data_IF_240848611172
#
_entry.id   IF_240848611172
#
_cell.length_a   1.000
_cell.length_b   1.000
_cell.length_c   1.000
_cell.angle_alpha   90.00
_cell.angle_beta   90.00
_cell.angle_gamma   90.00
#
_symmetry.space_group_name_H-M   'P 1'
#
loop_
_entity.id
_entity.type
_entity.pdbx_description
1 polymer ?
#
# COMPACT_ATOMS: atom_id res chain seq x y z
N UNK A 1 21.24 -24.03 16.27
CA UNK A 1 19.55 -24.11 16.02
C UNK A 1 19.48 -22.59 15.00
N UNK A 2 19.40 -22.70 14.14
CA UNK A 2 19.03 -21.11 13.27
C UNK A 2 17.50 -21.03 13.63
N UNK A 3 17.17 -19.95 14.57
CA UNK A 3 15.46 -19.63 14.57
C UNK A 3 15.30 -18.24 13.24
N UNK A 4 14.70 -19.15 12.20
CA UNK A 4 13.91 -18.24 11.27
C UNK A 4 13.24 -17.27 11.74
N UNK A 5 13.60 -16.28 12.11
CA UNK A 5 12.61 -15.38 12.35
C UNK A 5 11.41 -15.78 11.25
N UNK A 6 10.40 -16.18 11.81
CA UNK A 6 8.72 -15.55 11.42
C UNK A 6 8.66 -14.12 11.11
N UNK A 7 9.06 -14.26 9.71
CA UNK A 7 8.52 -12.55 9.48
C UNK A 7 7.10 -12.11 9.83
N UNK A 8 6.30 -11.68 10.31
CA UNK A 8 5.32 -11.29 10.27
C UNK A 8 4.79 -10.10 9.31
N UNK A 9 3.32 -10.64 8.70
CA UNK A 9 3.18 -9.56 7.78
C UNK A 9 2.09 -8.93 8.40
N UNK A 10 1.76 -8.98 9.44
CA UNK A 10 0.81 -7.79 10.44
C UNK A 10 1.46 -7.47 11.49
N UNK A 11 1.02 -6.26 11.64
CA UNK A 11 1.77 -5.02 12.93
C UNK A 11 0.54 -4.00 13.19
N UNK A 12 0.98 -4.18 14.50
CA UNK A 12 0.00 -3.35 15.27
C UNK A 12 -1.08 -3.96 16.29
N UNK A 13 -2.60 -3.13 16.34
CA UNK A 13 -2.73 -2.33 15.64
C UNK A 13 -2.49 -0.71 16.06
N UNK A 14 -2.17 -0.11 14.68
CA UNK A 14 -1.73 1.51 15.28
C UNK A 14 -3.25 2.44 15.02
N UNK A 15 -3.51 2.96 16.46
CA UNK A 15 -4.17 3.99 16.47
C UNK A 15 -4.54 5.02 15.32
N UNK A 16 -5.16 5.36 14.39
CA UNK A 16 -5.60 6.13 13.07
C UNK A 16 -7.01 7.11 13.56
N UNK A 17 -6.30 8.46 13.69
CA UNK A 17 -7.75 9.30 13.95
C UNK A 17 -9.13 9.41 13.00
N UNK A 18 -9.23 8.49 11.94
CA UNK A 18 -9.92 8.61 11.06
C UNK A 18 -10.30 6.91 10.78
N UNK A 19 -9.46 5.75 10.95
CA UNK A 19 -10.10 4.32 10.63
C UNK A 19 -9.72 3.51 12.30
N UNK A 20 -9.76 4.49 13.26
CA UNK A 20 -9.68 3.66 14.76
C UNK A 20 -8.75 2.89 14.68
N UNK A 21 -8.65 1.88 15.57
CA UNK A 21 -7.17 0.76 15.27
C UNK A 21 -7.21 0.04 14.24
N UNK A 22 -6.50 0.68 13.59
CA UNK A 22 -6.35 -0.02 12.06
C UNK A 22 -4.95 -1.19 12.43
N UNK A 23 -5.39 -2.51 11.96
CA UNK A 23 -4.47 -3.60 11.70
C UNK A 23 -3.95 -3.40 10.17
N UNK A 24 -2.33 -3.21 10.32
CA UNK A 24 -1.64 -2.77 9.12
C UNK A 24 -0.97 -4.73 8.61
N UNK A 25 -1.03 -4.64 7.30
CA UNK A 25 -0.54 -5.72 6.65
C UNK A 25 0.44 -5.26 5.82
N UNK A 26 1.52 -6.17 5.71
CA UNK A 26 2.86 -6.09 4.87
C UNK A 26 3.40 -6.78 4.29
N UNK A 27 3.36 -7.00 3.14
CA UNK A 27 3.19 -8.35 1.98
C UNK A 27 4.44 -7.78 0.90
N UNK A 28 5.21 -6.19 1.58
CA UNK A 28 6.25 -6.04 0.63
C UNK A 28 7.86 -6.10 1.52
N UNK A 29 8.57 -7.05 0.43
CA UNK A 29 9.67 -7.00 1.40
C UNK A 29 10.38 -5.43 2.03
N UNK A 30 11.08 -5.50 3.26
CA UNK A 30 11.54 -4.33 3.58
C UNK A 30 12.09 -3.26 2.86
N UNK A 31 12.24 -1.75 2.68
CA UNK A 31 12.68 -0.80 1.77
C UNK A 31 12.24 -1.63 -0.06
N UNK A 32 11.41 -2.29 -0.48
CA UNK A 32 11.09 -2.35 -1.68
C UNK A 32 10.15 -1.42 -2.25
N UNK A 33 10.56 -0.71 -2.98
CA UNK A 33 9.77 0.59 -3.76
C UNK A 33 9.89 1.04 -4.80
N UNK A 34 8.71 1.50 -5.77
CA UNK A 34 9.00 1.79 -6.42
C UNK A 34 9.71 3.42 -6.76
N UNK A 35 9.54 3.90 -5.58
CA UNK A 35 10.28 5.58 -5.01
C UNK A 35 11.07 5.43 -3.95
N UNK A 36 11.88 6.49 -4.22
CA UNK A 36 13.26 6.76 -3.02
C UNK A 36 13.00 8.23 -2.02
N UNK A 37 12.00 8.45 -2.02
CA UNK A 37 11.35 10.13 -1.24
C UNK A 37 12.83 10.01 0.07
N UNK A 38 13.02 11.44 0.07
CA UNK A 38 13.50 12.06 1.07
C UNK A 38 12.91 12.18 2.31
N UNK A 39 12.05 12.38 2.51
CA UNK A 39 10.98 12.47 3.65
C UNK A 39 10.64 10.89 4.09
N UNK A 40 11.31 9.99 3.52
CA UNK A 40 10.92 8.40 4.13
C UNK A 40 11.61 8.02 5.32
N UNK A 41 10.24 8.11 6.22
CA UNK A 41 10.24 7.86 7.18
C UNK A 41 11.14 5.99 7.94
N UNK A 42 11.01 5.25 7.07
CA UNK A 42 11.37 4.17 6.52
C UNK A 42 12.91 4.20 6.28
N UNK A 43 13.18 5.59 6.06
CA UNK A 43 14.87 5.31 5.35
C UNK A 43 15.06 5.19 3.86
N UNK A 44 16.08 5.43 3.35
CA UNK A 44 16.35 4.99 2.14
C UNK A 44 15.90 3.65 1.33
N UNK A 45 15.46 3.82 0.01
CA UNK A 45 15.21 2.24 -0.76
C UNK A 45 16.01 1.45 -0.98
N UNK A 46 16.39 0.31 -0.48
CA UNK A 46 17.78 -0.48 -0.99
C UNK A 46 16.97 -1.29 -1.97
N UNK A 47 15.98 -1.45 -2.43
CA UNK A 47 15.61 -2.24 -3.95
C UNK A 47 14.34 -1.54 -4.59
N UNK A 48 14.66 -0.84 -5.31
CA UNK A 48 13.98 0.40 -6.28
C UNK A 48 13.77 -0.38 -7.60
N UNK A 49 12.42 -0.49 -7.45
CA UNK A 49 11.77 -1.61 -9.08
C UNK A 49 10.27 -1.00 -9.05
N UNK A 50 10.01 -1.37 -10.24
CA UNK A 50 8.46 -0.96 -10.37
C UNK A 50 7.86 -2.66 -10.84
N UNK A 51 8.64 -3.37 -10.86
CA UNK A 51 8.08 -5.36 -10.96
C UNK A 51 7.49 -5.72 -10.11
N UNK A 52 6.21 -6.08 -10.37
CA UNK A 52 5.32 -6.49 -9.31
C UNK A 52 5.39 -8.10 -8.94
N UNK A 53 5.79 -8.64 -7.86
CA UNK A 53 5.97 -9.92 -7.50
C UNK A 53 5.11 -10.53 -6.48
N UNK A 54 5.15 -11.85 -6.49
CA UNK A 54 4.32 -12.48 -4.97
C UNK A 54 5.46 -12.98 -4.06
N UNK A 55 5.65 -11.55 -3.32
CA UNK A 55 6.60 -12.02 -2.10
C UNK A 55 6.10 -12.41 -1.21
N UNK A 56 5.40 -12.77 -0.89
CA UNK A 56 4.47 -13.95 0.41
C UNK A 56 3.15 -14.71 0.11
N UNK A 57 3.07 -15.67 0.22
CA UNK A 57 1.33 -16.13 -0.38
C UNK A 57 0.25 -15.81 0.27
N UNK A 58 -0.87 -15.44 -0.50
CA UNK A 58 -2.01 -15.20 0.41
C UNK A 58 -2.35 -15.76 1.35
N UNK A 59 -2.34 -16.73 1.18
CA UNK A 59 -3.17 -18.17 2.55
C UNK A 59 -2.31 -17.45 3.43
N UNK A 60 -0.73 -17.31 3.63
CA UNK A 60 0.41 -16.96 4.69
C UNK A 60 -0.65 -15.70 5.45
N UNK A 61 -0.45 -14.65 4.82
CA UNK A 61 -1.61 -13.54 5.38
C UNK A 61 -2.76 -13.88 6.06
N UNK A 62 -3.68 -14.68 5.39
CA UNK A 62 -4.73 -14.80 5.69
C UNK A 62 -4.97 -15.51 7.01
N UNK A 63 -3.93 -16.70 7.48
CA UNK A 63 -3.81 -17.62 8.52
C UNK A 63 -3.28 -16.35 9.66
N UNK A 64 -2.24 -15.85 9.44
CA UNK A 64 -1.94 -14.36 10.65
C UNK A 64 -3.12 -13.98 11.18
N UNK A 65 -4.01 -13.32 9.94
CA UNK A 65 -4.97 -12.24 10.05
C UNK A 65 -5.92 -13.03 11.10
N UNK A 66 -6.25 -14.40 10.74
CA UNK A 66 -7.14 -15.06 11.68
C UNK A 66 -6.58 -15.57 12.91
N UNK A 67 -5.09 -15.96 13.14
CA UNK A 67 -5.04 -16.04 14.18
C UNK A 67 -4.96 -14.64 15.24
N UNK A 68 -4.87 -13.39 14.59
CA UNK A 68 -4.90 -12.26 15.55
C UNK A 68 -6.44 -12.68 16.06
N UNK A 69 -7.37 -12.22 14.88
CA UNK A 69 -8.69 -11.80 15.52
C UNK A 69 -9.55 -13.34 16.35
N UNK A 70 -8.99 -14.41 15.94
CA UNK A 70 -9.32 -15.68 16.70
C UNK A 70 -8.76 -15.21 18.56
N UNK A 71 -7.68 -14.15 18.48
CA UNK A 71 -7.38 -14.10 20.29
C UNK A 71 -7.78 -13.14 20.40
N UNK A 72 -8.05 -11.82 19.33
CA UNK A 72 -8.51 -10.27 19.73
C UNK A 72 -9.41 -10.63 18.83
N UNK A 73 -11.26 -10.74 18.88
CA UNK A 73 -12.29 -10.60 18.21
C UNK A 73 -12.46 -9.50 17.55
N UNK A 74 -12.10 -8.38 19.00
CA UNK A 74 -12.55 -6.69 18.68
C UNK A 74 -11.20 -5.85 18.66
N UNK A 75 -10.31 -6.74 17.66
CA UNK A 75 -8.68 -6.59 17.98
C UNK A 75 -9.01 -5.14 16.62
N UNK A 76 -9.57 -4.84 16.10
CA UNK A 76 -9.19 -3.76 15.33
C UNK A 76 -10.56 -3.07 14.70
N UNK A 77 -10.47 -2.03 13.95
CA UNK A 77 -11.78 -1.30 13.28
C UNK A 77 -11.72 -1.30 11.81
N UNK A 78 -10.35 -1.46 11.35
CA UNK A 78 -9.97 -1.63 10.03
C UNK A 78 -8.35 -2.35 9.66
N UNK A 79 -8.44 -3.04 8.44
CA UNK A 79 -7.27 -3.45 7.81
C UNK A 79 -6.63 -2.60 6.57
N UNK A 80 -5.33 -1.72 7.40
CA UNK A 80 -4.68 -1.13 6.26
C UNK A 80 -3.16 -1.84 5.62
N UNK A 81 -3.67 -1.81 3.99
CA UNK A 81 -1.83 -2.18 3.59
C UNK A 81 -1.53 -1.28 3.63
N UNK A 82 -0.21 -1.35 4.51
CA UNK A 82 0.87 -0.12 4.53
C UNK A 82 2.37 -0.82 4.89
N UNK A 83 3.48 -0.38 4.23
CA UNK A 83 4.52 -1.80 4.19
C UNK A 83 5.50 -0.28 3.68
N UNK A 84 6.91 -0.49 4.83
CA UNK A 84 8.28 0.22 4.30
C UNK A 84 8.55 0.24 2.84
N UNK A 85 7.28 0.27 1.76
CA UNK A 85 7.86 -0.31 0.33
C UNK A 85 6.54 0.39 0.00
N UNK A 86 6.38 -0.23 -1.38
CA UNK A 86 4.98 -0.17 -2.16
C UNK A 86 4.00 -0.79 -2.00
N UNK A 87 3.13 -0.82 -1.59
CA UNK A 87 2.02 -2.00 -1.29
C UNK A 87 1.70 -2.50 -3.53
N UNK A 88 1.46 -1.68 -3.83
CA UNK A 88 0.95 -2.36 -5.01
C UNK A 88 2.14 -2.68 -6.18
N UNK A 89 3.25 -3.33 -5.56
CA UNK A 89 3.89 -4.15 -6.32
C UNK A 89 3.88 -5.33 -6.05
N UNK A 90 3.00 -5.57 -4.47
CA UNK A 90 2.32 -6.76 -4.51
C UNK A 90 1.75 -7.80 -5.40
N UNK A 91 1.68 -8.46 -6.06
CA UNK A 91 0.94 -9.03 -7.35
C UNK A 91 -0.57 -9.51 -6.84
N UNK A 92 -0.49 -10.56 -5.99
CA UNK A 92 -1.67 -11.20 -5.35
C UNK A 92 -2.33 -10.21 -4.88
N UNK A 93 -1.94 -8.37 -4.59
CA UNK A 93 -3.06 -7.95 -4.49
C UNK A 93 -4.42 -7.66 -4.10
N UNK A 94 -5.34 -8.08 -5.21
CA UNK A 94 -6.26 -7.86 -5.60
C UNK A 94 -7.16 -8.98 -5.15
N UNK A 95 -6.85 -10.69 -4.89
CA UNK A 95 -6.93 -11.86 -4.88
C UNK A 95 -6.82 -11.56 -2.76
N UNK A 96 -5.60 -11.23 -2.43
CA UNK A 96 -5.58 -11.22 -1.29
C UNK A 96 -6.56 -9.97 -0.77
N UNK A 97 -7.19 -9.33 -1.13
CA UNK A 97 -8.01 -8.19 -0.69
C UNK A 97 -9.45 -8.62 -0.99
N UNK A 98 -9.51 -9.66 -1.92
CA UNK A 98 -11.03 -10.07 -1.89
C UNK A 98 -11.19 -11.47 -0.92
N UNK A 99 -10.08 -11.81 -0.90
CA UNK A 99 -9.91 -13.13 0.28
C UNK A 99 -10.41 -12.59 2.42
N UNK A 100 -9.99 -11.42 2.26
CA UNK A 100 -10.15 -10.94 3.13
C UNK A 100 -11.28 -10.25 3.53
N UNK A 101 -12.12 -9.50 2.69
CA UNK A 101 -13.12 -8.87 2.68
C UNK A 101 -14.20 -10.09 3.01
N UNK A 102 -14.38 -11.33 1.83
CA UNK A 102 -15.03 -12.33 2.49
C UNK A 102 -14.81 -12.95 3.83
N UNK A 103 -13.41 -13.08 4.59
CA UNK A 103 -13.32 -13.97 5.87
C UNK A 103 -13.49 -12.66 6.91
N UNK A 104 -13.75 -11.59 6.52
CA UNK A 104 -13.96 -10.45 7.64
C UNK A 104 -14.85 -9.28 6.86
N UNK A 105 -15.79 -9.35 6.63
CA UNK A 105 -16.70 -8.57 6.06
C UNK A 105 -17.16 -7.58 6.43
N UNK A 106 -17.09 -7.27 7.77
CA UNK A 106 -17.92 -6.21 8.91
C UNK A 106 -16.19 -4.64 8.66
N UNK A 107 -15.19 -5.51 8.29
CA UNK A 107 -13.67 -4.24 8.64
C UNK A 107 -13.26 -4.03 7.30
N UNK A 108 -13.35 -2.62 6.59
CA UNK A 108 -13.23 -1.62 5.98
C UNK A 108 -11.83 -2.30 5.84
N UNK A 109 -11.16 -2.50 4.47
CA UNK A 109 -9.77 -2.41 3.93
C UNK A 109 -9.47 -1.37 3.11
N UNK A 110 -8.11 -0.89 3.70
CA UNK A 110 -7.75 0.64 3.20
C UNK A 110 -6.25 0.05 2.39
N UNK A 111 -6.06 0.49 1.34
CA UNK A 111 -4.89 0.41 0.57
C UNK A 111 -3.68 2.29 0.75
N UNK A 112 -3.07 2.32 0.79
CA UNK A 112 -1.95 3.34 1.02
C UNK A 112 -0.94 3.20 0.11
N UNK A 113 -0.92 3.77 -0.72
CA UNK A 113 -0.34 3.83 -2.27
C UNK A 113 0.47 5.36 -2.30
N UNK A 114 1.42 5.07 -2.76
CA UNK A 114 2.80 5.69 -4.00
C UNK A 114 1.58 6.67 -5.04
N UNK A 115 0.52 5.85 -5.73
CA UNK A 115 0.24 5.67 -6.73
C UNK A 115 1.12 5.46 -7.97
N UNK A 116 2.09 5.21 -8.01
CA UNK A 116 3.26 5.28 -9.27
C UNK A 116 2.80 3.90 -10.28
N UNK A 117 2.31 3.03 -10.10
CA UNK A 117 1.79 1.97 -10.62
C UNK A 117 0.43 2.08 -10.86
N UNK A 118 -0.16 3.16 -10.81
CA UNK A 118 -1.98 3.31 -11.14
C UNK A 118 -1.79 3.69 -12.67
N UNK A 119 -1.15 3.66 -13.64
CA UNK A 119 -1.16 3.36 -15.05
C UNK A 119 -1.64 2.02 -15.42
N UNK A 120 -0.81 1.02 -14.59
CA UNK A 120 -1.11 -0.38 -14.91
C UNK A 120 -2.50 -0.09 -14.40
N UNK A 121 -3.67 -1.03 -15.43
CA UNK A 121 -4.90 -1.51 -15.32
C UNK A 121 -4.82 -2.60 -14.71
N UNK A 122 -3.89 -3.30 -14.40
CA UNK A 122 -4.03 -4.65 -12.94
C UNK A 122 -3.97 -4.48 -12.26
N UNK A 123 -3.28 -3.07 -11.70
CA UNK A 123 -3.31 -2.67 -10.54
C UNK A 123 -4.47 -1.50 -10.05
N UNK A 124 -5.02 -0.69 -11.25
CA UNK A 124 -6.28 -0.62 -10.81
C UNK A 124 -7.63 -1.31 -10.53
N UNK A 125 -7.46 -3.11 -11.52
CA UNK A 125 -8.09 -4.15 -11.33
C UNK A 125 -8.22 -4.43 -9.64
N UNK A 126 -7.24 -4.95 -8.96
CA UNK A 126 -6.38 -5.33 -7.86
C UNK A 126 -7.32 -4.18 -6.38
N UNK A 127 -6.90 -3.24 -6.83
CA UNK A 127 -7.43 -1.91 -5.68
C UNK A 127 -9.33 -1.82 -5.99
N UNK A 128 -10.07 -2.79 -7.04
CA UNK A 128 -11.21 -2.36 -6.75
C UNK A 128 -12.24 -2.82 -5.68
N UNK A 129 -11.36 -4.14 -5.18
CA UNK A 129 -12.47 -4.61 -3.86
C UNK A 129 -11.99 -3.77 -2.88
N UNK A 130 -11.04 -3.01 -2.63
CA UNK A 130 -10.26 -2.10 -1.33
C UNK A 130 -11.39 -0.97 -1.34
N UNK A 131 -11.96 -0.73 0.09
CA UNK A 131 -13.05 0.37 0.84
C UNK A 131 -12.32 1.68 0.31
N UNK A 132 -11.22 1.83 0.70
CA UNK A 132 -10.43 3.31 0.97
C UNK A 132 -9.11 3.05 0.09
N UNK A 133 -8.71 3.44 -1.28
CA UNK A 133 -7.49 4.04 -1.34
C UNK A 133 -7.17 5.00 -1.37
N UNK A 134 -5.87 5.40 -0.66
CA UNK A 134 -5.30 6.58 -0.34
C UNK A 134 -3.64 7.00 -1.04
N UNK A 135 -3.99 7.23 -2.28
CA UNK A 135 -2.76 7.77 -3.24
C UNK A 135 -2.15 8.62 -2.17
N UNK A 136 -0.63 9.25 -2.73
CA UNK A 136 -0.11 10.26 -2.42
C UNK A 136 0.27 10.57 -4.10
N UNK A 137 0.39 12.29 -3.60
CA UNK A 137 1.21 13.45 -4.86
C UNK A 137 1.86 14.12 -4.29
N UNK A 138 2.97 14.15 -4.09
CA UNK A 138 3.56 15.10 -3.24
C UNK A 138 4.61 16.33 -4.32
N UNK A 139 4.37 15.93 -5.43
CA UNK A 139 4.84 16.45 -6.66
C UNK A 139 4.13 17.36 -7.83
N UNK A 140 3.60 18.58 -8.52
CA UNK A 140 3.00 18.71 -9.81
C UNK A 140 3.89 19.18 -10.80
N UNK A 141 5.47 19.06 -10.24
CA UNK A 141 6.26 19.09 -11.57
C UNK A 141 7.35 18.55 -11.55
N UNK A 142 7.82 17.96 -13.24
CA UNK A 142 8.95 16.37 -13.06
C UNK A 142 10.27 17.01 -12.05
N UNK A 143 10.70 18.43 -12.30
CA UNK A 143 11.93 18.76 -11.21
C UNK A 143 11.39 18.42 -10.11
N UNK A 144 10.35 18.62 -9.34
CA UNK A 144 10.24 18.71 -7.96
C UNK A 144 9.80 17.10 -7.71
N UNK A 145 9.43 16.38 -8.71
CA UNK A 145 8.96 14.90 -8.48
C UNK A 145 10.00 13.88 -8.34
N UNK A 146 11.50 14.44 -8.77
CA UNK A 146 12.70 13.48 -9.27
C UNK A 146 13.78 14.09 -8.06
N UNK A 147 13.35 15.29 -7.48
CA UNK A 147 14.11 15.79 -6.02
C UNK A 147 13.48 15.05 -5.16
N UNK A 148 11.82 15.32 -5.19
CA UNK A 148 11.39 14.64 -3.41
C UNK A 148 10.92 13.35 -3.65
N UNK A 149 10.40 12.61 -4.97
CA UNK A 149 10.22 10.99 -4.90
C UNK A 149 11.56 10.10 -5.42
N UNK A 150 12.32 10.65 -6.38
CA UNK A 150 13.41 10.22 -6.76
C UNK A 150 13.16 8.46 -7.58
N UNK A 151 12.02 8.49 -8.23
CA UNK A 151 11.08 7.68 -8.85
C UNK A 151 12.21 6.68 -9.48
N UNK A 152 11.86 5.50 -9.59
CA UNK A 152 12.58 4.67 -10.40
C UNK A 152 12.66 5.00 -12.06
N UNK A 153 13.79 5.00 -12.90
CA UNK A 153 13.93 5.71 -13.97
C UNK A 153 13.25 5.36 -14.85
N UNK A 154 11.77 4.30 -15.01
CA UNK A 154 10.99 3.95 -16.17
C UNK A 154 10.01 4.95 -15.76
N UNK A 155 9.93 5.39 -14.49
CA UNK A 155 8.57 6.59 -14.21
C UNK A 155 9.00 7.54 -14.54
N UNK A 156 7.66 8.44 -15.41
CA UNK A 156 7.55 9.79 -15.37
C UNK A 156 6.34 10.39 -14.31
N UNK A 157 6.31 12.03 -14.19
CA UNK A 157 5.37 11.80 -13.51
C UNK A 157 3.79 11.96 -14.01
N UNK A 158 3.69 12.35 -15.63
CA UNK A 158 2.62 12.59 -16.43
C UNK A 158 2.32 11.26 -16.68
N UNK A 159 2.88 10.17 -16.50
CA UNK A 159 2.50 8.58 -16.93
C UNK A 159 1.80 8.10 -15.23
N UNK A 160 2.33 8.78 -14.18
CA UNK A 160 1.83 8.58 -12.34
C UNK A 160 0.18 9.78 -12.42
N UNK A 161 0.53 10.79 -12.80
CA UNK A 161 -0.74 11.51 -13.40
C UNK A 161 -1.97 10.57 -14.48
N UNK A 162 -1.94 10.61 -15.11
CA UNK A 162 -2.63 9.87 -16.09
C UNK A 162 -3.36 8.41 -15.35
N UNK A 163 -2.51 7.93 -14.53
CA UNK A 163 -2.80 6.65 -13.48
C UNK A 163 -3.81 7.02 -12.59
N UNK A 164 -3.44 8.21 -11.55
CA UNK A 164 -4.21 8.66 -10.71
C UNK A 164 -5.80 8.82 -11.27
N UNK A 165 -6.19 10.04 -12.46
CA UNK A 165 -6.87 10.33 -13.22
C UNK A 165 -7.66 8.83 -13.44
N UNK A 166 -7.07 7.78 -14.53
CA UNK A 166 -7.73 6.89 -15.00
C UNK A 166 -8.41 5.97 -13.66
N UNK A 167 -7.39 5.70 -12.93
CA UNK A 167 -8.51 5.01 -11.58
C UNK A 167 -9.54 5.56 -10.68
N UNK A 168 -9.32 7.31 -10.66
CA UNK A 168 -10.37 8.09 -10.14
C UNK A 168 -11.54 7.73 -10.67
N UNK A 169 -11.61 7.81 -12.38
CA UNK A 169 -12.80 7.58 -12.99
C UNK A 169 -13.52 6.37 -12.90
N UNK A 170 -13.00 5.40 -12.35
CA UNK A 170 -13.20 3.89 -12.31
C UNK A 170 -13.71 3.70 -11.05
N UNK A 171 -12.87 4.09 -10.07
CA UNK A 171 -13.33 3.28 -8.35
C UNK A 171 -14.40 3.85 -8.19
N UNK A 172 -15.03 2.76 -7.58
CA UNK A 172 -16.21 3.30 -6.92
C UNK A 172 -16.41 3.19 -5.10
N UNK A 173 -14.77 3.22 -4.26
CA UNK A 173 -14.46 3.33 -3.25
C UNK A 173 -14.46 4.48 -2.47
N UNK A 174 -13.76 4.81 -1.62
CA UNK A 174 -13.18 5.58 -0.98
C UNK A 174 -11.93 6.24 -1.43
N UNK A 175 -11.85 7.01 -2.27
CA UNK A 175 -10.54 7.83 -3.11
C UNK A 175 -10.45 8.78 -1.96
N UNK A 176 -9.31 9.31 -1.87
CA UNK A 176 -8.55 10.13 -1.12
C UNK A 176 -6.97 10.24 -1.24
N UNK A 177 -6.96 11.18 -2.24
CA UNK A 177 -5.24 11.98 -2.59
C UNK A 177 -4.77 12.78 -1.39
N UNK A 178 -3.79 12.19 -1.00
CA UNK A 178 -2.78 13.26 -0.14
C UNK A 178 -1.98 13.96 -0.89
N UNK A 179 -2.00 15.18 -0.92
CA UNK A 179 -0.88 15.85 -1.70
C UNK A 179 -0.12 16.71 0.14
N UNK A 180 0.83 16.10 -0.18
CA UNK A 180 1.71 16.89 1.13
C UNK A 180 2.33 18.50 0.35
N UNK A 181 1.78 19.39 1.27
CA UNK A 181 2.53 20.42 1.25
C UNK A 181 3.65 20.91 1.86
N UNK A 182 4.28 20.29 2.69
CA UNK A 182 5.14 20.82 3.43
C UNK A 182 6.68 21.10 2.97
N UNK A 183 6.79 19.97 1.58
CA UNK A 183 7.69 20.23 0.63
C UNK A 183 8.32 21.52 -0.16
N UNK A 184 7.55 22.67 -0.45
CA UNK A 184 6.51 23.23 -1.72
C UNK A 184 7.19 24.82 -0.44
N UNK A 185 7.73 24.69 0.31
CA UNK A 185 7.84 26.56 1.33
C UNK A 185 9.22 26.39 1.19
#
# INVERSE_FOLDING_TARGET
>A
ENKVRSVRNIFGPVPSRRLGRSLGVDVIPYKTCSYDCVYCESGPTTNQTVKRRSFVMPGQVLEELAGYFRKYPQGADAITFSSAGEPTLYQPLGELIREIKKRFPSLPVVVLTNGSLLWDPQVRNDLMAADRVVPSLDAAAEEAFDKVNRPHPSLELATVMEGLRAFRKVYRGQYRLVIDHKLFD
#
